data_IF_983948732846
#
_entry.id   IF_983948732846
#
_cell.length_a   1.000
_cell.length_b   1.000
_cell.length_c   1.000
_cell.angle_alpha   90.00
_cell.angle_beta   90.00
_cell.angle_gamma   90.00
#
_symmetry.space_group_name_H-M   'P 1'
#
loop_
_entity.id
_entity.type
_entity.pdbx_description
1 polymer ?
#
# COMPACT_ATOMS: atom_id res chain seq x y z
N UNK A 1 -1.81 -11.75 19.88
CA UNK A 1 -1.00 -12.00 19.03
C UNK A 1 -0.85 -11.16 17.98
N UNK A 2 -1.99 -9.96 17.97
CA UNK A 2 -1.85 -8.56 16.88
C UNK A 2 -0.97 -7.71 17.40
N UNK A 3 -0.02 -7.80 18.82
CA UNK A 3 0.83 -6.73 19.29
C UNK A 3 2.51 -7.61 18.71
N UNK A 4 2.44 -8.80 18.66
CA UNK A 4 3.64 -9.44 18.29
C UNK A 4 3.78 -9.53 16.45
N UNK A 5 3.06 -9.41 15.66
CA UNK A 5 2.74 -9.29 14.82
C UNK A 5 3.39 -7.37 14.34
N UNK A 6 2.80 -6.60 15.00
CA UNK A 6 2.84 -5.43 14.45
C UNK A 6 3.99 -4.58 15.14
N UNK A 7 5.24 -5.43 16.19
CA UNK A 7 5.80 -4.85 16.68
C UNK A 7 6.97 -6.00 16.70
N UNK A 8 6.93 -6.79 15.58
CA UNK A 8 8.00 -7.39 14.83
C UNK A 8 8.97 -6.78 13.94
N UNK A 9 10.11 -6.94 13.88
CA UNK A 9 11.17 -6.05 13.12
C UNK A 9 11.27 -6.54 11.87
N UNK A 10 10.91 -5.26 11.12
CA UNK A 10 10.47 -5.28 9.79
C UNK A 10 9.19 -5.61 9.21
N UNK A 11 8.33 -5.73 10.05
CA UNK A 11 6.74 -5.60 9.80
C UNK A 11 6.72 -4.24 9.19
N UNK A 12 6.99 -3.13 9.72
CA UNK A 12 6.70 -2.04 8.84
C UNK A 12 7.49 -1.64 8.05
N UNK A 13 8.87 -1.98 7.88
CA UNK A 13 9.35 -1.85 6.50
C UNK A 13 8.46 -2.80 5.15
N UNK A 14 7.66 -3.67 5.72
CA UNK A 14 7.20 -4.10 4.84
C UNK A 14 6.02 -3.75 4.29
N UNK A 15 5.39 -3.09 5.23
CA UNK A 15 3.98 -2.68 5.08
C UNK A 15 4.90 -1.40 4.22
N UNK A 16 5.30 -0.22 4.18
CA UNK A 16 6.31 1.07 3.76
C UNK A 16 6.34 0.92 2.35
N UNK A 17 7.02 -0.91 2.29
CA UNK A 17 7.37 -1.10 0.99
C UNK A 17 6.13 -1.55 -0.10
N UNK A 18 4.95 -2.32 0.79
CA UNK A 18 3.97 -2.96 -0.29
C UNK A 18 3.28 -1.68 -0.41
N UNK A 19 3.30 -0.41 0.43
CA UNK A 19 2.29 0.76 0.00
C UNK A 19 2.78 1.09 -1.37
N UNK A 20 4.52 1.67 -1.18
CA UNK A 20 5.02 2.47 -2.27
C UNK A 20 4.35 1.59 -3.47
N UNK A 21 4.88 0.38 -3.51
CA UNK A 21 4.43 -0.35 -4.64
C UNK A 21 3.22 -0.34 -5.37
N UNK A 22 2.45 -0.17 -4.51
CA UNK A 22 0.90 -0.27 -4.49
C UNK A 22 0.48 1.34 -4.83
N UNK A 23 1.26 2.48 -4.87
CA UNK A 23 1.22 3.80 -5.78
C UNK A 23 1.54 3.82 -6.63
N UNK A 24 2.51 2.97 -6.88
CA UNK A 24 3.12 3.19 -8.92
C UNK A 24 2.72 2.22 -9.39
N UNK A 25 2.20 1.33 -9.13
CA UNK A 25 1.33 0.39 -10.19
C UNK A 25 0.32 1.19 -10.60
N UNK A 26 -0.58 1.60 -9.06
CA UNK A 26 -2.08 2.41 -9.30
C UNK A 26 -2.03 3.51 -10.34
N UNK A 27 -0.79 4.39 -10.23
CA UNK A 27 -0.43 5.52 -10.93
C UNK A 27 -0.63 5.23 -12.29
N UNK A 28 0.34 3.75 -12.72
CA UNK A 28 0.59 3.10 -13.95
C UNK A 28 -0.06 3.09 -14.75
N UNK A 29 -1.01 1.94 -14.02
CA UNK A 29 -2.62 1.78 -14.32
C UNK A 29 -3.71 2.67 -14.90
N UNK A 30 -3.65 3.56 -13.78
CA UNK A 30 -4.62 4.99 -13.87
C UNK A 30 -3.76 6.10 -15.37
N UNK A 31 -2.87 5.72 -15.51
CA UNK A 31 -1.84 6.90 -16.52
C UNK A 31 -2.47 6.47 -17.65
N UNK A 32 -2.02 4.54 -17.79
CA UNK A 32 -2.72 4.05 -18.91
C UNK A 32 -3.46 4.40 -19.69
N UNK A 33 -4.68 3.97 -18.45
CA UNK A 33 -6.11 3.53 -18.98
C UNK A 33 -7.31 4.93 -18.71
N UNK A 34 -6.34 6.27 -18.11
CA UNK A 34 -7.33 6.98 -18.13
C UNK A 34 -6.90 8.21 -19.13
N UNK A 35 -5.61 8.12 -19.25
CA UNK A 35 -5.07 9.06 -20.14
C UNK A 35 -4.42 8.50 -21.15
N UNK A 36 -4.32 7.29 -21.72
CA UNK A 36 -3.51 7.11 -22.83
C UNK A 36 -1.99 7.18 -22.74
N UNK A 37 -1.44 7.04 -21.73
CA UNK A 37 0.07 7.63 -21.63
C UNK A 37 0.26 9.17 -21.73
N UNK A 38 -0.94 9.72 -21.52
CA UNK A 38 -0.27 11.18 -21.70
C UNK A 38 0.40 12.14 -20.42
N UNK A 39 1.18 12.35 -20.43
CA UNK A 39 1.77 12.81 -19.14
C UNK A 39 1.36 13.95 -19.08
N UNK A 40 1.28 14.73 -19.90
CA UNK A 40 0.68 16.45 -19.45
C UNK A 40 -0.71 16.45 -19.14
N UNK A 41 -1.87 15.48 -19.82
CA UNK A 41 -3.06 15.68 -19.32
C UNK A 41 -2.83 15.11 -17.52
N UNK A 42 -2.20 13.86 -17.73
CA UNK A 42 -2.19 13.34 -16.18
C UNK A 42 -1.84 14.44 -15.05
N UNK A 43 -0.81 14.86 -15.36
CA UNK A 43 -0.11 15.98 -14.24
C UNK A 43 -1.07 17.18 -14.35
N UNK A 44 -1.24 17.58 -15.34
CA UNK A 44 -2.83 18.82 -15.05
C UNK A 44 -3.97 18.32 -14.33
N UNK A 45 -4.29 17.28 -14.66
CA UNK A 45 -5.55 16.59 -13.87
C UNK A 45 -5.25 16.55 -12.67
N UNK A 46 -4.08 16.10 -12.30
CA UNK A 46 -4.08 15.12 -10.81
C UNK A 46 -3.43 16.51 -9.93
N UNK A 47 -2.30 17.47 -10.71
CA UNK A 47 -2.19 18.54 -9.96
C UNK A 47 -3.53 19.41 -9.13
N UNK A 48 -5.10 19.53 -9.91
CA UNK A 48 -5.43 20.28 -9.64
C UNK A 48 -5.89 20.01 -8.34
N UNK A 49 -5.78 21.40 -7.33
CA UNK A 49 -6.04 21.54 -5.98
C UNK A 49 -6.96 20.76 -5.35
N UNK A 50 -8.37 20.77 -6.21
CA UNK A 50 -9.96 20.67 -5.78
C UNK A 50 -9.65 18.55 -5.71
N UNK A 51 -9.18 18.09 -6.25
CA UNK A 51 -8.51 16.84 -6.32
C UNK A 51 -7.82 16.30 -6.19
N UNK A 52 -6.46 17.13 -5.86
CA UNK A 52 -5.72 16.94 -5.58
C UNK A 52 -5.24 15.80 -3.74
N UNK A 53 -5.88 16.40 -2.75
CA UNK A 53 -6.16 15.85 -1.86
C UNK A 53 -6.87 14.77 -1.90
N UNK A 54 -8.31 14.44 -2.51
CA UNK A 54 -8.78 13.27 -2.73
C UNK A 54 -8.34 12.16 -3.22
N UNK A 55 -7.33 12.38 -4.40
CA UNK A 55 -5.79 11.39 -4.95
C UNK A 55 -4.78 11.07 -4.16
N UNK A 56 -4.26 11.75 -3.47
CA UNK A 56 -3.27 11.26 -2.36
C UNK A 56 -4.07 10.49 -1.02
N UNK A 57 -5.24 11.18 -0.81
CA UNK A 57 -5.92 10.29 0.27
C UNK A 57 -6.13 9.32 0.03
N UNK A 58 -6.60 8.74 -1.02
CA UNK A 58 -6.84 7.29 -1.76
C UNK A 58 -5.74 6.92 -1.61
N UNK A 59 -5.23 7.40 -2.22
CA UNK A 59 -3.95 6.54 -2.96
C UNK A 59 -3.00 5.88 -1.63
N UNK A 60 -2.49 6.72 -0.89
CA UNK A 60 -2.19 6.27 0.59
C UNK A 60 -2.50 5.66 1.55
N UNK A 61 -4.40 5.99 1.71
CA UNK A 61 -4.83 4.89 2.12
C UNK A 61 -5.14 3.58 1.91
N UNK A 62 -5.63 3.44 0.81
CA UNK A 62 -6.09 2.22 -0.02
C UNK A 62 -4.20 1.32 0.18
N UNK A 63 -3.74 2.26 -0.29
CA UNK A 63 -2.34 1.01 -0.27
C UNK A 63 -1.74 1.09 0.98
N UNK A 64 -1.71 1.65 1.62
CA UNK A 64 -1.60 1.25 3.03
C UNK A 64 -2.38 0.80 3.59
N UNK A 65 -3.89 0.70 3.71
CA UNK A 65 -4.74 -0.60 4.04
C UNK A 65 -3.45 -1.90 3.59
N UNK A 66 -4.37 -2.52 2.21
CA UNK A 66 -3.52 -3.28 1.56
C UNK A 66 -1.98 -3.50 2.08
N UNK A 67 -1.29 -2.70 2.30
CA UNK A 67 0.36 -3.02 2.74
C UNK A 67 0.08 -3.50 4.11
N UNK A 68 -1.09 -2.66 4.87
CA UNK A 68 -1.37 -3.54 6.29
C UNK A 68 -1.34 -4.92 6.51
N UNK A 69 -2.55 -4.94 5.67
CA UNK A 69 -3.39 -6.57 5.80
C UNK A 69 -2.33 -7.66 5.05
N UNK A 70 -1.81 -7.27 4.17
CA UNK A 70 -1.05 -8.43 3.67
C UNK A 70 0.40 -8.97 4.51
N UNK A 71 0.29 -7.45 4.95
CA UNK A 71 2.10 -7.79 5.89
C UNK A 71 1.56 -8.34 6.83
N UNK A 72 0.44 -8.33 7.79
CA UNK A 72 -0.04 -8.41 9.26
C UNK A 72 -0.29 -10.22 8.66
N UNK A 73 -1.27 -10.86 7.72
CA UNK A 73 -1.22 -12.19 7.46
C UNK A 73 -0.08 -12.73 7.22
N UNK A 74 0.57 -12.44 6.54
CA UNK A 74 1.99 -12.80 6.34
C UNK A 74 3.00 -13.11 7.18
N UNK A 75 3.08 -11.62 8.40
CA UNK A 75 4.13 -12.44 9.67
C UNK A 75 3.35 -12.80 10.85
N UNK A 76 2.07 -12.87 10.60
CA UNK A 76 1.21 -14.07 11.50
C UNK A 76 1.16 -15.13 11.37
N UNK A 77 1.48 -15.37 9.81
CA UNK A 77 1.89 -17.36 9.62
C UNK A 77 3.14 -17.30 9.68
N UNK A 78 3.84 -16.21 10.02
CA UNK A 78 5.49 -16.46 9.90
C UNK A 78 5.65 -16.87 11.26
N UNK A 79 5.08 -16.58 12.28
CA UNK A 79 5.11 -16.44 13.77
C UNK A 79 4.29 -17.48 13.98
N UNK A 80 3.46 -18.05 13.56
CA UNK A 80 2.31 -19.05 14.11
C UNK A 80 3.64 -20.19 13.77
N UNK A 81 4.13 -20.56 12.38
CA UNK A 81 5.30 -21.49 12.39
C UNK A 81 6.33 -21.71 13.07
N UNK A 82 6.62 -20.33 13.69
CA UNK A 82 7.73 -20.54 14.86
C UNK A 82 7.58 -20.88 15.76
N UNK A 83 6.43 -21.13 16.49
CA UNK A 83 6.45 -21.39 17.67
C UNK A 83 4.69 -22.60 17.51
N UNK A 84 5.30 -23.56 17.26
CA UNK A 84 4.05 -24.89 17.08
C UNK A 84 3.32 -25.13 17.99
N UNK A 85 3.62 -24.79 19.29
CA UNK A 85 2.66 -24.74 20.68
C UNK A 85 1.96 -24.01 21.24
N UNK A 86 1.34 -23.20 20.44
CA UNK A 86 -0.03 -21.89 20.55
C UNK A 86 -1.24 -23.42 19.88
N UNK A 87 -1.38 -23.94 19.65
CA UNK A 87 -2.00 -25.01 19.41
C UNK A 87 -2.97 -26.22 20.27
#
# INVERSE_FOLDING_TARGET
MFTKVICHKGFWRSVIFLTLMFIIIYNLVDWGMAFNFDFQTFIKERLNPDKLLKFIFANILSGFVYGFIISFFKFRKKLKHLNPSDH
#
